data_IF_580673707476
#
_entry.id   IF_580673707476
#
_cell.length_a   1.000
_cell.length_b   1.000
_cell.length_c   1.000
_cell.angle_alpha   90.00
_cell.angle_beta   90.00
_cell.angle_gamma   90.00
#
_symmetry.space_group_name_H-M   'P 1'
#
loop_
_entity.id
_entity.type
_entity.pdbx_description
1 polymer ?
#
# COMPACT_ATOMS: atom_id res chain seq x y z
N UNK A 1 11.24 -14.12 -15.33
CA UNK A 1 10.88 -12.65 -15.96
C UNK A 1 11.03 -11.91 -14.87
N UNK A 2 11.33 -10.59 -14.64
CA UNK A 2 12.05 -9.57 -13.70
C UNK A 2 10.92 -9.24 -12.87
N UNK A 3 10.08 -9.48 -12.81
CA UNK A 3 8.72 -8.49 -11.92
C UNK A 3 8.06 -9.75 -11.84
N UNK A 4 7.38 -10.35 -10.90
CA UNK A 4 6.30 -10.87 -10.54
C UNK A 4 6.20 -11.51 -8.92
N UNK A 5 4.89 -11.69 -8.76
CA UNK A 5 4.54 -12.05 -7.17
C UNK A 5 2.85 -13.11 -7.50
N UNK A 6 3.16 -13.94 -7.44
CA UNK A 6 2.95 -15.29 -7.66
C UNK A 6 2.11 -16.29 -6.78
N UNK A 7 2.91 -15.40 -5.06
CA UNK A 7 2.45 -15.54 -3.75
C UNK A 7 2.51 -14.70 -2.81
N UNK A 8 1.67 -14.13 -1.74
CA UNK A 8 2.21 -13.91 -0.38
C UNK A 8 3.44 -13.97 0.09
N UNK A 9 3.66 -15.69 0.09
CA UNK A 9 4.90 -16.14 0.35
C UNK A 9 6.12 -16.99 -0.13
N UNK A 10 5.56 -16.79 -1.49
CA UNK A 10 7.25 -17.15 -1.76
C UNK A 10 8.48 -16.47 -1.53
N UNK A 11 9.55 -16.94 -1.95
CA UNK A 11 10.94 -16.16 -1.19
C UNK A 11 11.00 -14.70 -2.25
N UNK A 12 10.83 -13.62 -1.12
CA UNK A 12 10.64 -12.52 -1.13
C UNK A 12 12.29 -12.04 -1.83
N UNK A 13 12.14 -11.43 -3.03
CA UNK A 13 13.80 -10.99 -3.49
C UNK A 13 13.59 -9.66 -3.70
N UNK A 14 12.53 -8.60 -4.05
CA UNK A 14 12.73 -7.37 -4.19
C UNK A 14 11.26 -6.70 -3.86
N UNK A 15 11.56 -5.76 -3.15
CA UNK A 15 10.25 -4.83 -2.29
C UNK A 15 10.81 -3.08 -2.39
N UNK A 16 9.55 -2.72 -2.93
CA UNK A 16 9.60 -0.83 -2.71
C UNK A 16 9.06 -0.67 -1.35
N UNK A 17 10.03 0.17 -0.69
CA UNK A 17 9.79 0.74 0.66
C UNK A 17 9.70 2.02 0.32
N UNK A 18 9.37 3.13 1.34
CA UNK A 18 9.39 4.03 1.87
C UNK A 18 9.79 4.80 3.06
N UNK A 19 11.11 5.55 3.17
CA UNK A 19 11.68 5.55 4.31
C UNK A 19 11.12 6.85 4.82
N UNK A 20 10.61 6.97 6.03
CA UNK A 20 10.19 8.42 6.45
C UNK A 20 10.71 9.74 6.76
N UNK A 21 10.18 10.70 5.93
CA UNK A 21 10.68 11.90 5.48
C UNK A 21 10.38 12.82 6.29
N UNK A 22 10.90 14.28 5.52
CA UNK A 22 10.24 15.69 6.13
C UNK A 22 8.28 15.56 6.12
N UNK A 23 7.70 14.62 5.44
CA UNK A 23 6.44 14.46 5.01
C UNK A 23 5.87 14.49 6.59
N UNK A 24 6.81 13.60 7.30
CA UNK A 24 5.56 13.41 8.53
C UNK A 24 6.14 14.77 9.47
N UNK A 25 7.31 15.33 9.08
CA UNK A 25 7.32 16.59 10.00
C UNK A 25 6.34 17.31 10.04
N UNK A 26 5.34 17.50 9.23
CA UNK A 26 4.21 17.98 8.51
C UNK A 26 2.97 18.04 9.31
N UNK A 27 2.98 16.68 9.66
CA UNK A 27 1.62 16.29 11.00
C UNK A 27 1.48 16.96 12.19
N UNK A 28 0.41 17.55 12.42
CA UNK A 28 0.20 18.40 13.47
C UNK A 28 -0.89 17.98 14.19
N UNK A 29 -1.44 17.92 16.16
CA UNK A 29 -2.38 17.65 16.44
C UNK A 29 -3.69 17.63 15.45
N UNK A 30 -3.59 18.99 15.29
CA UNK A 30 -4.76 19.70 13.27
C UNK A 30 -4.92 18.71 12.44
N UNK A 31 -4.02 18.43 11.86
CA UNK A 31 -4.26 17.69 10.66
C UNK A 31 -4.05 15.96 10.63
N UNK A 32 -3.56 15.50 11.62
CA UNK A 32 -3.19 14.09 11.38
C UNK A 32 -3.98 13.00 11.25
N UNK A 33 -5.70 13.76 11.44
CA UNK A 33 -6.69 12.71 11.26
C UNK A 33 -7.02 12.88 9.78
N UNK A 34 -6.87 14.20 8.88
CA UNK A 34 -7.46 14.22 7.75
C UNK A 34 -5.97 13.80 6.81
N UNK A 35 -4.67 13.49 7.48
CA UNK A 35 -3.49 12.89 6.90
C UNK A 35 -3.83 11.39 6.95
N UNK A 36 -4.77 10.68 7.87
CA UNK A 36 -4.84 9.19 8.46
C UNK A 36 -3.61 8.84 9.27
N UNK A 37 -3.61 9.17 10.39
CA UNK A 37 -2.63 9.60 11.24
C UNK A 37 -3.17 9.45 12.48
N UNK A 38 -2.68 8.81 13.24
CA UNK A 38 -3.44 8.30 14.58
C UNK A 38 -2.88 9.22 15.78
N UNK A 39 -1.39 9.29 15.58
CA UNK A 39 -0.92 10.20 16.07
C UNK A 39 0.19 10.82 15.56
N UNK A 40 0.90 12.35 15.77
CA UNK A 40 2.32 12.76 15.37
C UNK A 40 3.79 11.79 15.95
N UNK A 41 4.34 11.87 14.93
CA UNK A 41 5.59 10.51 15.33
C UNK A 41 6.88 11.57 15.79
N UNK A 42 8.02 10.85 16.34
CA UNK A 42 9.22 11.13 16.56
C UNK A 42 10.15 10.54 14.65
N UNK A 43 10.41 11.74 14.60
CA UNK A 43 10.68 11.15 12.67
C UNK A 43 11.82 10.17 12.86
N UNK A 44 13.02 10.64 13.99
CA UNK A 44 14.57 10.14 14.44
C UNK A 44 14.35 8.84 14.32
N UNK A 45 13.49 8.70 15.22
CA UNK A 45 13.01 7.32 15.82
C UNK A 45 12.13 6.34 14.80
N UNK A 46 11.59 6.97 14.18
CA UNK A 46 10.75 6.28 12.91
C UNK A 46 11.46 5.90 11.98
N UNK A 47 12.77 6.81 11.52
CA UNK A 47 13.91 6.15 10.81
C UNK A 47 14.35 5.41 11.33
N UNK A 48 15.13 5.35 12.53
CA UNK A 48 15.90 3.99 12.95
C UNK A 48 15.03 2.71 12.60
N UNK A 49 13.91 3.16 13.00
CA UNK A 49 12.70 2.17 13.08
C UNK A 49 12.76 1.23 11.89
N UNK A 50 12.47 1.64 10.90
CA UNK A 50 12.35 1.81 9.46
C UNK A 50 13.57 1.23 8.75
N UNK A 51 14.61 1.74 9.01
CA UNK A 51 16.06 0.70 8.78
C UNK A 51 16.50 -0.09 9.33
N UNK A 52 15.70 -0.41 10.71
CA UNK A 52 15.86 -2.00 11.30
C UNK A 52 15.42 -2.99 10.14
N UNK A 53 13.79 -2.56 9.59
CA UNK A 53 13.10 -3.11 9.15
C UNK A 53 13.60 -3.31 7.49
N UNK A 54 14.18 -2.23 6.89
CA UNK A 54 15.03 -2.70 5.94
C UNK A 54 16.04 -3.39 5.79
N UNK A 55 16.99 -3.53 7.02
CA UNK A 55 18.35 -4.26 7.17
C UNK A 55 18.14 -6.11 7.71
N UNK A 56 16.75 -6.22 8.63
CA UNK A 56 15.93 -7.07 8.42
C UNK A 56 16.03 -8.24 6.82
N UNK A 57 15.35 -7.23 6.01
CA UNK A 57 14.77 -7.91 4.65
C UNK A 57 16.37 -7.99 3.53
N UNK A 58 17.36 -6.98 4.05
CA UNK A 58 18.53 -7.12 3.45
C UNK A 58 19.49 -7.93 3.80
N UNK A 59 19.41 -8.55 5.26
CA UNK A 59 20.01 -9.58 5.72
C UNK A 59 19.62 -10.50 5.16
N UNK A 60 18.31 -11.23 4.24
CA UNK A 60 17.42 -12.20 3.66
C UNK A 60 17.77 -12.06 2.58
N UNK A 61 18.76 -10.98 1.94
CA UNK A 61 19.37 -11.00 0.42
C UNK A 61 17.84 -10.63 -0.36
N UNK A 62 17.44 -9.85 0.10
CA UNK A 62 15.99 -8.42 -0.75
C UNK A 62 16.64 -7.61 -0.92
N UNK A 63 16.64 -7.43 -2.51
CA UNK A 63 16.68 -6.36 -2.65
C UNK A 63 15.40 -5.26 -2.73
N UNK A 64 16.22 -3.59 -1.62
CA UNK A 64 15.19 -3.15 -1.40
C UNK A 64 15.44 -1.81 -2.33
N UNK A 65 14.16 -1.08 -2.72
CA UNK A 65 14.00 0.05 -3.44
C UNK A 65 13.65 1.06 -3.06
N UNK A 66 14.10 2.29 -2.56
CA UNK A 66 13.38 3.07 -2.03
C UNK A 66 12.53 3.88 -3.23
N UNK A 67 11.33 4.53 -2.95
CA UNK A 67 10.42 5.38 -3.59
C UNK A 67 10.70 6.55 -3.70
N UNK A 68 11.45 7.01 -2.71
CA UNK A 68 12.20 8.82 -2.84
C UNK A 68 13.16 8.42 -3.75
N UNK A 69 14.17 7.35 -4.20
CA UNK A 69 14.97 7.41 -4.97
C UNK A 69 14.46 7.23 -6.52
N UNK A 70 13.81 6.27 -6.57
CA UNK A 70 12.77 5.81 -7.79
C UNK A 70 12.26 7.31 -8.09
N UNK A 71 11.75 8.12 -7.86
CA UNK A 71 10.75 9.15 -7.82
C UNK A 71 11.91 10.29 -8.61
N UNK A 72 12.67 10.08 -7.77
CA UNK A 72 13.77 11.23 -7.88
C UNK A 72 14.53 11.21 -9.28
N UNK A 73 15.11 9.54 -9.41
CA UNK A 73 15.29 9.42 -10.57
C UNK A 73 14.28 9.68 -12.09
N UNK A 74 12.85 8.99 -12.05
CA UNK A 74 11.91 9.20 -12.95
C UNK A 74 11.98 10.89 -12.94
N UNK A 75 11.84 11.62 -11.81
CA UNK A 75 11.84 13.42 -12.54
C UNK A 75 13.00 13.82 -12.78
N UNK A 76 13.81 13.41 -13.24
CA UNK A 76 14.88 13.65 -13.65
C UNK A 76 14.75 13.79 -16.07
N UNK A 77 13.46 12.68 -15.73
CA UNK A 77 13.07 12.71 -17.42
C UNK A 77 11.94 13.53 -17.38
N UNK A 78 12.07 14.54 -18.76
CA UNK A 78 11.17 15.60 -18.51
C UNK A 78 9.87 15.31 -19.08
N UNK A 79 9.49 14.52 -19.74
CA UNK A 79 8.10 13.56 -19.92
C UNK A 79 7.29 13.23 -18.57
N UNK A 80 8.26 12.94 -17.46
CA UNK A 80 8.01 12.15 -16.32
C UNK A 80 7.76 13.33 -15.35
N UNK A 81 8.25 14.40 -15.48
CA UNK A 81 8.24 15.50 -14.79
C UNK A 81 6.90 16.21 -15.25
N UNK A 82 6.68 16.72 -16.42
CA UNK A 82 6.08 16.97 -16.86
C UNK A 82 4.37 16.18 -16.83
N UNK A 83 4.27 15.27 -16.49
CA UNK A 83 3.05 14.65 -16.55
C UNK A 83 2.88 14.47 -15.00
N UNK A 84 3.84 14.54 -13.98
CA UNK A 84 3.57 14.74 -12.51
C UNK A 84 3.29 15.98 -12.18
N UNK A 85 4.05 17.26 -12.39
CA UNK A 85 4.13 18.40 -12.62
C UNK A 85 2.63 18.79 -13.06
N UNK A 86 1.62 18.70 -14.59
CA UNK A 86 0.24 18.83 -14.77
C UNK A 86 -0.62 18.77 -13.85
N UNK A 87 -0.62 17.17 -13.47
CA UNK A 87 -1.38 16.88 -12.24
C UNK A 87 -1.64 17.19 -10.86
N UNK A 88 -0.16 17.60 -10.72
CA UNK A 88 0.00 18.13 -9.11
C UNK A 88 -0.53 19.45 -9.03
N UNK A 89 0.32 20.34 -9.76
CA UNK A 89 0.29 21.76 -9.50
C UNK A 89 -0.45 22.49 -11.25
N UNK A 90 -1.79 22.35 -11.03
CA UNK A 90 -3.09 23.14 -11.92
C UNK A 90 -3.95 24.14 -11.17
N UNK A 91 -4.31 24.82 -11.98
CA UNK A 91 -5.70 25.84 -11.67
C UNK A 91 -6.62 25.49 -10.96
N UNK A 92 -7.16 24.40 -11.52
CA UNK A 92 -8.12 24.09 -10.19
C UNK A 92 -7.43 23.14 -8.73
N UNK A 93 -6.10 22.84 -8.79
CA UNK A 93 -5.66 22.56 -7.53
C UNK A 93 -5.16 23.84 -6.47
N UNK A 94 -4.39 24.73 -7.09
CA UNK A 94 -4.13 25.51 -6.45
C UNK A 94 -4.67 27.37 -6.83
N UNK A 95 -5.28 27.09 -8.05
CA UNK A 95 -6.16 28.38 -8.43
C UNK A 95 -5.05 29.10 -9.28
N UNK A 96 -5.57 29.98 -10.29
CA UNK A 96 -4.88 30.52 -11.31
C UNK A 96 -3.17 31.25 -10.89
N UNK A 97 -3.35 32.13 -9.41
CA UNK A 97 -2.61 32.95 -9.54
C UNK A 97 -1.56 32.74 -8.59
N UNK A 98 -1.67 31.51 -7.89
CA UNK A 98 -0.83 30.04 -7.24
C UNK A 98 0.15 29.24 -7.74
N UNK A 99 -0.58 28.76 -9.10
CA UNK A 99 -0.26 28.12 -10.18
C UNK A 99 1.00 28.08 -10.39
N UNK A 100 1.64 29.82 -11.17
CA UNK A 100 2.45 29.97 -12.12
C UNK A 100 3.35 29.98 -10.98
N UNK A 101 3.55 30.92 -10.05
CA UNK A 101 4.99 30.21 -9.01
C UNK A 101 5.76 29.48 -8.08
N UNK A 102 4.15 28.52 -8.14
CA UNK A 102 4.65 27.16 -7.73
C UNK A 102 5.33 26.17 -8.95
N UNK A 103 4.58 26.89 -10.11
CA UNK A 103 5.36 25.84 -11.52
C UNK A 103 6.71 26.32 -11.34
N UNK A 104 6.82 28.02 -11.56
CA UNK A 104 8.49 28.30 -11.83
C UNK A 104 9.14 27.98 -10.15
N UNK A 105 9.19 27.64 -9.64
CA UNK A 105 9.36 27.02 -8.43
C UNK A 105 9.81 25.81 -8.63
N UNK A 106 8.91 24.47 -9.37
CA UNK A 106 8.72 23.56 -9.32
C UNK A 106 9.90 23.15 -10.18
N UNK A 107 9.88 24.44 -11.41
CA UNK A 107 10.99 23.53 -13.04
C UNK A 107 12.29 23.70 -12.55
N UNK A 108 12.81 24.41 -11.50
CA UNK A 108 13.99 24.91 -11.04
C UNK A 108 14.59 24.08 -10.06
N UNK A 109 14.15 23.10 -9.98
CA UNK A 109 14.52 21.75 -8.87
C UNK A 109 15.26 20.43 -9.78
N UNK A 110 16.21 20.13 -9.06
CA UNK A 110 16.35 18.66 -9.52
C UNK A 110 15.05 17.55 -9.43
N UNK A 111 15.65 16.52 -9.95
CA UNK A 111 14.49 15.50 -9.36
C UNK A 111 14.74 14.96 -7.96
N UNK A 112 15.90 15.27 -7.49
CA UNK A 112 15.74 14.72 -5.97
C UNK A 112 14.64 16.31 -5.57
N UNK A 113 15.14 17.15 -5.13
CA UNK A 113 14.23 18.35 -4.75
C UNK A 113 13.20 18.41 -4.99
N UNK A 114 12.52 17.70 -6.60
CA UNK A 114 11.43 18.03 -6.42
C UNK A 114 10.45 16.43 -6.53
N UNK A 115 11.27 15.27 -6.10
CA UNK A 115 10.52 14.52 -5.29
C UNK A 115 10.36 14.98 -3.92
N UNK A 116 11.17 15.26 -3.38
CA UNK A 116 11.28 16.17 -1.84
C UNK A 116 9.88 16.90 -1.73
N UNK A 117 10.09 17.75 -2.44
CA UNK A 117 8.79 18.65 -2.41
C UNK A 117 7.48 18.49 -2.57
N UNK A 118 7.29 17.04 -3.63
CA UNK A 118 6.22 16.34 -4.16
C UNK A 118 5.62 15.14 -2.76
N UNK A 119 6.28 15.14 -1.89
CA UNK A 119 6.10 13.98 -0.52
C UNK A 119 5.99 14.95 0.08
N UNK A 120 7.23 15.83 1.03
CA UNK A 120 6.64 16.73 2.14
C UNK A 120 5.57 17.64 1.74
N UNK A 121 5.42 18.34 0.45
CA UNK A 121 4.66 19.25 0.36
C UNK A 121 5.11 20.62 0.56
N UNK A 122 4.57 21.54 0.25
CA UNK A 122 4.98 22.92 0.48
C UNK A 122 4.09 24.09 1.20
N UNK A 123 4.65 24.74 2.18
CA UNK A 123 4.01 26.03 2.79
C UNK A 123 4.06 27.37 2.01
N UNK A 124 2.91 27.77 2.33
CA UNK A 124 3.04 29.22 1.59
C UNK A 124 4.09 30.31 1.82
N UNK A 125 5.07 30.03 3.17
CA UNK A 125 5.90 30.81 3.42
C UNK A 125 6.92 30.28 3.05
N UNK A 126 7.22 28.71 2.66
CA UNK A 126 8.04 28.40 1.66
C UNK A 126 8.26 28.57 0.10
N UNK A 127 6.97 29.10 -0.15
CA UNK A 127 6.66 29.44 -1.35
C UNK A 127 7.44 30.69 -1.68
N UNK A 128 7.06 31.90 -0.99
CA UNK A 128 7.05 33.39 -1.05
C UNK A 128 8.52 33.60 -0.75
N UNK A 129 9.56 32.87 -0.17
CA UNK A 129 10.77 32.75 0.35
C UNK A 129 11.66 32.50 -0.75
N UNK A 130 11.11 31.75 -2.27
CA UNK A 130 11.79 30.94 -2.76
C UNK A 130 11.43 31.73 -4.20
N UNK A 131 10.18 32.43 -4.50
CA UNK A 131 9.66 32.85 -5.47
C UNK A 131 8.50 33.99 -5.72
N UNK A 132 8.93 35.37 -6.45
CA UNK A 132 8.01 36.09 -6.22
C UNK A 132 6.69 35.71 -6.60
N UNK A 133 5.55 35.78 -5.71
CA UNK A 133 3.94 35.94 -6.13
C UNK A 133 3.32 37.09 -6.43
N UNK A 134 2.29 36.80 -7.46
CA UNK A 134 1.44 38.13 -7.68
C UNK A 134 0.55 37.58 -6.87
N UNK A 135 -0.48 38.93 -6.88
CA UNK A 135 -1.63 38.91 -5.49
C UNK A 135 -2.42 37.92 -6.24
N UNK A 136 -2.79 37.01 -4.98
CA UNK A 136 -4.00 36.01 -5.27
C UNK A 136 -4.55 35.52 -4.49
N UNK A 137 -5.79 35.59 -4.64
CA UNK A 137 -6.72 34.98 -3.10
C UNK A 137 -6.88 34.02 -2.24
N UNK A 138 -6.03 32.99 -2.95
CA UNK A 138 -5.67 31.40 -2.64
C UNK A 138 -4.52 31.90 -1.09
N UNK A 139 -3.32 32.74 -2.05
CA UNK A 139 -2.43 32.63 -0.52
C UNK A 139 -3.03 34.27 -0.04
N UNK A 140 -3.81 34.93 0.10
CA UNK A 140 -3.93 35.62 1.21
C UNK A 140 -5.02 35.36 1.49
N UNK A 141 -5.64 34.42 1.64
CA UNK A 141 -6.51 33.10 2.66
C UNK A 141 -5.77 32.36 3.43
N UNK A 142 -4.47 31.76 3.36
CA UNK A 142 -4.23 31.31 3.70
C UNK A 142 -2.85 32.06 5.08
N UNK A 143 -2.46 31.08 5.84
CA UNK A 143 -1.69 31.46 7.03
C UNK A 143 0.02 31.05 6.40
N UNK A 144 0.99 31.56 7.13
CA UNK A 144 1.98 31.34 7.01
C UNK A 144 2.60 30.06 6.57
N UNK A 145 2.03 29.23 7.45
CA UNK A 145 2.29 27.65 8.13
C UNK A 145 1.22 26.56 6.80
N UNK A 146 0.28 27.01 6.77
CA UNK A 146 -0.52 26.92 5.65
C UNK A 146 0.22 26.17 4.52
N UNK A 147 -0.42 25.02 4.04
CA UNK A 147 0.36 23.73 3.14
C UNK A 147 -0.73 24.25 1.85
N UNK A 148 0.32 24.77 0.88
CA UNK A 148 -0.35 24.95 -0.72
C UNK A 148 -0.19 23.86 -1.49
N UNK A 149 0.88 22.91 -1.26
CA UNK A 149 0.78 21.46 -1.61
C UNK A 149 0.77 20.64 -0.27
N UNK A 150 -0.29 19.56 0.12
CA UNK A 150 -0.55 18.64 1.54
C UNK A 150 1.05 17.82 0.93
N UNK A 151 1.42 17.10 2.41
CA UNK A 151 2.65 16.15 2.53
C UNK A 151 1.87 15.22 2.05
N UNK A 152 2.99 13.69 1.64
CA UNK A 152 2.14 12.23 2.07
C UNK A 152 2.68 11.35 2.83
N UNK A 153 2.07 11.89 4.07
CA UNK A 153 2.93 10.65 5.29
C UNK A 153 2.12 9.31 4.71
N UNK A 154 1.42 8.98 4.25
CA UNK A 154 1.14 7.76 4.05
C UNK A 154 1.82 6.51 2.77
N UNK A 155 2.84 7.45 2.11
CA UNK A 155 3.97 6.71 0.91
C UNK A 155 4.91 6.10 2.31
N UNK A 156 4.65 5.93 3.50
CA UNK A 156 5.91 4.73 4.47
C UNK A 156 4.69 3.84 4.30
N UNK A 157 3.67 3.48 3.65
CA UNK A 157 2.79 1.98 3.17
C UNK A 157 2.62 2.25 1.88
N UNK A 158 3.21 1.80 1.45
CA UNK A 158 3.93 1.35 -0.01
C UNK A 158 2.76 0.13 -0.61
N UNK A 159 2.46 -0.69 0.23
CA UNK A 159 1.30 -1.52 -0.40
C UNK A 159 0.16 -1.05 -1.17
N UNK A 160 -0.27 0.12 -0.50
CA UNK A 160 -1.66 0.18 -0.90
C UNK A 160 -2.02 1.12 -2.46
N UNK A 161 -0.73 2.05 -2.49
CA UNK A 161 -0.39 2.20 -3.77
C UNK A 161 -0.47 2.08 -4.88
N UNK A 162 0.18 0.90 -5.07
CA UNK A 162 0.17 0.00 -5.75
C UNK A 162 0.48 -1.69 -5.64
N UNK A 163 0.34 -2.50 -6.06
CA UNK A 163 0.50 -4.17 -5.70
C UNK A 163 0.52 -4.73 -6.93
N UNK A 164 1.62 -5.60 -7.10
CA UNK A 164 1.75 -6.89 -7.83
C UNK A 164 1.44 -8.05 -7.72
N UNK A 165 0.57 -7.73 -9.12
CA UNK A 165 -0.38 -9.55 -9.31
C UNK A 165 -0.02 -10.30 -10.20
N UNK A 166 0.26 -11.34 -9.72
CA UNK A 166 1.64 -12.16 -11.00
C UNK A 166 2.49 -11.46 -11.79
N UNK A 167 2.24 -11.60 -13.10
CA UNK A 167 3.26 -10.96 -13.83
C UNK A 167 3.12 -9.57 -14.49
N UNK A 168 2.23 -8.90 -13.57
CA UNK A 168 1.63 -7.38 -13.72
C UNK A 168 1.35 -6.62 -12.71
N UNK A 169 1.09 -5.40 -12.61
CA UNK A 169 1.19 -3.97 -11.21
C UNK A 169 -0.50 -3.69 -11.30
N UNK A 170 -1.00 -3.54 -9.99
CA UNK A 170 -2.00 -2.59 -10.62
C UNK A 170 -1.63 -0.98 -9.39
N UNK A 171 -1.55 -0.30 -10.60
CA UNK A 171 -1.80 0.77 -9.93
C UNK A 171 -3.06 1.45 -9.59
N UNK A 172 -3.00 1.88 -7.95
CA UNK A 172 -4.78 1.75 -7.46
C UNK A 172 -5.01 3.32 -7.52
N UNK A 173 -6.31 3.05 -7.12
CA UNK A 173 -7.00 4.48 -7.67
C UNK A 173 -7.61 4.08 -5.71
N UNK A 174 -6.89 5.62 -5.35
CA UNK A 174 -7.34 5.22 -3.70
C UNK A 174 -8.54 5.89 -3.52
N UNK A 175 -9.16 5.44 -2.49
CA UNK A 175 -10.70 6.22 -1.69
C UNK A 175 -10.15 7.32 -1.05
N UNK A 176 -9.33 7.42 0.03
CA UNK A 176 -8.70 9.00 0.75
C UNK A 176 -8.51 9.69 -0.04
N UNK A 177 -8.95 11.14 0.12
CA UNK A 177 -8.59 12.31 -0.73
C UNK A 177 -6.96 12.10 -0.48
N UNK A 178 -6.04 12.08 0.97
CA UNK A 178 -4.99 12.57 0.94
C UNK A 178 -4.07 11.30 0.52
N UNK A 179 -4.69 10.58 0.29
CA UNK A 179 -3.85 9.35 -0.65
C UNK A 179 -3.79 9.57 -2.01
N UNK A 180 -4.92 10.01 -2.61
CA UNK A 180 -4.74 10.08 -4.51
C UNK A 180 -4.05 10.14 -5.28
N UNK A 181 -3.39 11.44 -4.83
CA UNK A 181 -1.61 11.96 -5.35
C UNK A 181 -0.51 10.98 -5.03
N UNK A 182 -0.46 10.13 -4.16
CA UNK A 182 0.30 9.09 -4.23
C UNK A 182 0.51 8.47 -5.60
N UNK A 183 -1.13 8.30 -6.18
CA UNK A 183 -0.69 7.52 -7.37
C UNK A 183 -0.16 8.12 -8.50
N UNK A 184 -0.65 9.09 -8.60
CA UNK A 184 0.60 9.87 -9.61
C UNK A 184 2.28 9.63 -9.79
N UNK A 185 2.72 9.31 -8.27
CA UNK A 185 4.21 9.51 -8.27
C UNK A 185 4.66 7.85 -8.83
N UNK A 186 3.57 6.66 -8.45
CA UNK A 186 3.58 5.17 -8.92
C UNK A 186 3.44 5.82 -10.82
N UNK A 187 2.51 5.82 -10.88
CA UNK A 187 2.32 5.92 -11.99
C UNK A 187 3.63 6.40 -13.19
N UNK A 188 4.26 7.42 -12.40
CA UNK A 188 5.53 7.96 -13.31
C UNK A 188 6.27 7.19 -13.13
N UNK A 189 6.84 6.42 -11.78
CA UNK A 189 7.83 5.51 -11.92
C UNK A 189 7.83 4.30 -13.08
N UNK A 190 6.26 3.89 -12.40
CA UNK A 190 6.36 2.60 -13.55
C UNK A 190 6.00 2.74 -15.00
N UNK A 191 6.09 3.70 -15.50
CA UNK A 191 5.65 4.35 -17.36
C UNK A 191 7.17 4.80 -17.44
N UNK A 192 7.97 5.23 -16.72
CA UNK A 192 9.53 6.06 -17.18
C UNK A 192 10.65 5.48 -16.68
N UNK A 193 10.71 5.36 -15.20
CA UNK A 193 12.01 5.23 -14.29
C UNK A 193 12.58 3.76 -15.45
N UNK A 194 14.04 3.90 -15.53
CA UNK A 194 14.74 2.91 -16.35
C UNK A 194 14.57 1.38 -15.91
N UNK A 195 14.44 1.15 -14.81
CA UNK A 195 14.22 -0.27 -13.78
C UNK A 195 13.15 -0.93 -14.57
N UNK A 196 12.02 -0.06 -14.54
CA UNK A 196 10.31 -0.43 -15.33
C UNK A 196 10.32 -0.53 -16.58
N UNK A 197 10.30 0.99 -17.18
CA UNK A 197 10.21 1.09 -18.32
C UNK A 197 10.98 0.54 -19.50
N UNK A 198 11.60 -0.75 -19.33
CA UNK A 198 12.13 -1.38 -20.38
C UNK A 198 11.94 -2.79 -20.39
N UNK A 199 10.66 -3.29 -19.37
CA UNK A 199 10.34 -4.75 -19.21
C UNK A 199 8.51 -4.21 -19.50
N UNK A 200 8.48 -5.18 -20.42
CA UNK A 200 7.11 -5.63 -20.92
C UNK A 200 6.60 -6.26 -19.83
N UNK A 201 5.28 -5.52 -19.01
CA UNK A 201 3.66 -6.31 -18.12
C UNK A 201 2.86 -5.58 -18.43
N UNK A 202 1.47 -6.12 -17.69
CA UNK A 202 0.41 -5.40 -17.80
C UNK A 202 0.21 -4.76 -16.40
N UNK A 203 -0.13 -3.77 -16.56
CA UNK A 203 -1.11 -3.10 -15.72
C UNK A 203 -2.29 -3.41 -16.03
N UNK A 204 -2.97 -3.66 -14.88
CA UNK A 204 -4.42 -4.01 -14.28
C UNK A 204 -5.04 -2.96 -13.82
N UNK A 205 -4.81 -2.00 -13.02
CA UNK A 205 -5.45 -0.86 -13.37
C UNK A 205 -5.02 0.65 -13.66
N UNK A 206 -5.59 1.84 -13.99
CA UNK A 206 -5.40 2.69 -14.56
C UNK A 206 -5.07 3.73 -13.26
N UNK A 207 -4.77 3.42 -11.92
CA UNK A 207 -4.35 4.83 -11.46
C UNK A 207 -5.32 5.52 -11.20
N UNK A 208 -5.23 6.89 -10.83
CA UNK A 208 -5.74 8.32 -11.58
C UNK A 208 -7.29 8.22 -11.92
N UNK A 209 -6.90 7.22 -13.33
CA UNK A 209 -8.14 7.55 -14.16
C UNK A 209 -9.35 6.51 -13.42
N UNK A 210 -9.16 5.67 -12.27
CA UNK A 210 -9.63 4.30 -12.27
C UNK A 210 -11.13 4.88 -11.31
N UNK A 211 -11.01 6.02 -10.92
CA UNK A 211 -11.90 6.59 -9.74
C UNK A 211 -13.30 6.93 -10.08
N UNK A 212 -14.26 6.36 -9.34
CA UNK A 212 -14.51 6.34 -7.88
C UNK A 212 -14.27 4.51 -7.65
N UNK A 213 -13.63 4.06 -8.75
CA UNK A 213 -13.43 2.66 -8.50
C UNK A 213 -12.45 2.18 -8.05
N UNK A 214 -12.06 2.31 -6.60
CA UNK A 214 -11.20 2.11 -6.00
C UNK A 214 -10.44 0.87 -5.54
N UNK A 215 -9.44 0.28 -5.48
CA UNK A 215 -8.73 -0.23 -4.93
C UNK A 215 -7.23 -0.28 -4.51
N UNK A 216 -7.11 -0.72 -2.83
CA UNK A 216 -6.04 -0.41 -2.13
C UNK A 216 -4.75 -1.61 -2.02
N UNK A 217 -4.37 -1.61 -1.90
CA UNK A 217 -3.08 -2.78 -1.99
C UNK A 217 -3.32 -3.76 -1.12
N UNK A 218 -3.58 -3.21 0.31
CA UNK A 218 -3.83 -3.93 1.29
C UNK A 218 -5.28 -5.29 1.62
N UNK A 219 -5.81 -4.89 0.69
CA UNK A 219 -7.04 -5.41 0.55
C UNK A 219 -6.67 -6.54 -0.45
N UNK A 220 -5.83 -6.91 -1.33
CA UNK A 220 -5.28 -7.58 -2.43
C UNK A 220 -4.33 -8.89 -1.70
N UNK A 221 -4.51 -9.66 -1.60
CA UNK A 221 -3.62 -10.77 -1.60
C UNK A 221 -3.18 -12.20 -2.55
N UNK A 222 -1.93 -12.47 -3.46
CA UNK A 222 -1.58 -13.29 -4.28
C UNK A 222 -1.76 -14.10 -3.35
N UNK A 223 -2.83 -15.33 -3.25
CA UNK A 223 -2.71 -16.43 -2.52
C UNK A 223 -1.89 -17.75 -3.50
N UNK A 224 -1.77 -17.60 -4.86
CA UNK A 224 -1.14 -18.75 -5.62
C UNK A 224 -2.30 -19.19 -6.38
N UNK A 225 -2.02 -20.26 -7.07
CA UNK A 225 -2.48 -21.07 -7.54
C UNK A 225 -3.61 -20.44 -8.69
N UNK A 226 -3.27 -19.09 -9.38
CA UNK A 226 -4.65 -18.64 -10.05
C UNK A 226 -5.36 -17.57 -9.63
N UNK A 227 -4.94 -17.73 -8.20
CA UNK A 227 -6.48 -17.26 -7.36
C UNK A 227 -5.57 -15.89 -6.72
N UNK A 228 -6.83 -14.93 -6.53
CA UNK A 228 -6.49 -13.27 -5.79
C UNK A 228 -7.51 -13.40 -4.51
N UNK A 229 -7.32 -12.93 -3.54
CA UNK A 229 -8.10 -12.65 -2.17
C UNK A 229 -8.10 -11.32 -2.22
N UNK A 230 -9.37 -10.69 -2.31
CA UNK A 230 -9.21 -9.36 -1.90
C UNK A 230 -10.56 -9.01 -0.86
N UNK A 231 -10.13 -7.90 -0.40
CA UNK A 231 -11.25 -7.17 0.72
C UNK A 231 -12.18 -6.20 -0.37
N UNK A 232 -13.12 -6.94 0.53
CA UNK A 232 -14.99 -5.43 -0.04
C UNK A 232 -14.65 -5.05 1.34
N UNK A 233 -14.24 -3.75 1.02
CA UNK A 233 -13.50 -2.74 2.69
C UNK A 233 -14.26 -1.10 2.72
N UNK A 234 -13.92 -0.72 3.66
CA UNK A 234 -14.15 0.97 3.26
C UNK A 234 -13.09 2.03 2.24
N UNK A 235 -12.05 0.76 1.99
CA UNK A 235 -11.19 1.64 1.03
C UNK A 235 -10.97 0.89 -0.84
N UNK A 236 -11.73 -0.48 -0.64
CA UNK A 236 -11.70 -1.00 -1.74
C UNK A 236 -13.49 -1.24 -2.18
N UNK A 237 -13.74 -0.95 -3.24
CA UNK A 237 -14.76 -0.77 -3.44
C UNK A 237 -15.67 -2.02 -4.71
N UNK A 238 -16.53 -3.04 -4.45
CA UNK A 238 -17.28 -3.59 -4.87
C UNK A 238 -16.82 -3.13 -6.93
N UNK A 239 -16.89 -1.98 -7.25
CA UNK A 239 -16.69 -1.69 -8.60
C UNK A 239 -15.01 -2.08 -9.08
N UNK A 240 -14.77 -1.73 -8.13
CA UNK A 240 -12.59 -1.58 -8.32
C UNK A 240 -12.80 -2.92 -8.62
N UNK A 241 -13.13 -4.02 -7.56
CA UNK A 241 -13.09 -5.60 -7.54
C UNK A 241 -13.59 -6.04 -8.82
N UNK A 242 -14.26 -5.67 -9.49
CA UNK A 242 -14.95 -6.25 -10.41
C UNK A 242 -14.10 -5.84 -11.92
N UNK A 243 -13.85 -4.35 -11.80
CA UNK A 243 -13.01 -4.19 -12.95
C UNK A 243 -11.54 -4.68 -13.03
N UNK A 244 -10.91 -4.48 -11.73
CA UNK A 244 -9.77 -5.23 -11.73
C UNK A 244 -10.09 -6.88 -12.18
N UNK A 245 -10.70 -7.53 -11.85
CA UNK A 245 -10.97 -8.88 -12.01
C UNK A 245 -11.10 -9.24 -13.32
N UNK A 246 -11.96 -8.05 -14.25
CA UNK A 246 -11.82 -8.27 -15.94
C UNK A 246 -10.82 -8.14 -16.53
N UNK A 247 -9.99 -7.51 -15.97
CA UNK A 247 -8.51 -7.36 -16.80
C UNK A 247 -7.40 -8.48 -16.18
N UNK A 248 -7.94 -8.97 -14.84
CA UNK A 248 -6.89 -10.22 -14.55
C UNK A 248 -7.56 -11.50 -15.54
N UNK A 249 -8.68 -11.62 -15.51
CA UNK A 249 -9.16 -12.81 -16.69
C UNK A 249 -8.50 -12.64 -17.80
N UNK A 250 -8.97 -11.36 -18.69
CA UNK A 250 -8.63 -11.31 -19.73
C UNK A 250 -6.88 -11.74 -19.74
N UNK A 251 -6.33 -11.21 -18.89
CA UNK A 251 -4.67 -11.28 -19.29
C UNK A 251 -4.38 -12.74 -18.98
N UNK A 252 -5.59 -13.85 -18.57
CA UNK A 252 -5.25 -15.18 -18.39
C UNK A 252 -4.45 -15.78 -17.25
N UNK A 253 -3.94 -14.96 -16.40
CA UNK A 253 -2.93 -16.01 -15.46
C UNK A 253 -3.69 -16.03 -14.06
N UNK A 254 -4.95 -14.96 -13.94
CA UNK A 254 -5.58 -15.08 -12.42
C UNK A 254 -7.13 -16.23 -12.84
N UNK A 255 -7.42 -16.87 -13.00
CA UNK A 255 -9.05 -17.54 -12.91
C UNK A 255 -10.02 -17.75 -11.73
N UNK A 256 -9.48 -16.94 -10.70
CA UNK A 256 -10.78 -16.52 -9.74
C UNK A 256 -10.42 -15.83 -8.75
N UNK A 257 -11.08 -15.22 -8.07
CA UNK A 257 -10.75 -14.54 -6.88
C UNK A 257 -12.01 -14.26 -6.20
N UNK A 258 -11.60 -14.00 -4.82
CA UNK A 258 -12.10 -14.57 -3.47
C UNK A 258 -12.35 -12.98 -3.08
N UNK A 259 -13.39 -12.62 -2.90
CA UNK A 259 -13.63 -11.40 -2.33
C UNK A 259 -14.42 -11.84 -0.83
N UNK A 260 -13.77 -10.43 0.24
CA UNK A 260 -14.55 -11.14 1.78
C UNK A 260 -14.75 -9.93 1.89
N UNK A 261 -16.41 -10.39 2.29
CA UNK A 261 -16.74 -8.98 2.41
C UNK A 261 -16.33 -8.33 4.26
N UNK A 262 -15.74 -7.59 3.63
CA UNK A 262 -15.33 -6.42 5.72
C UNK A 262 -16.33 -5.60 5.97
N UNK A 263 -16.04 -6.00 7.45
CA UNK A 263 -16.52 -5.17 8.19
C UNK A 263 -16.06 -3.42 7.60
N UNK A 264 -16.74 -2.72 8.02
CA UNK A 264 -16.17 -1.12 7.39
C UNK A 264 -16.07 -0.16 8.76
N UNK A 265 -15.13 -0.42 9.38
CA UNK A 265 -14.08 0.31 10.07
C UNK A 265 -12.54 0.45 10.38
N UNK A 266 -12.57 1.64 11.16
CA UNK A 266 -10.73 1.88 10.36
C UNK A 266 -10.25 1.00 11.27
N UNK A 267 -10.60 0.42 11.87
CA UNK A 267 -9.84 -0.94 12.57
C UNK A 267 -9.28 -2.03 11.77
N UNK A 268 -10.40 -1.97 10.67
CA UNK A 268 -10.12 -3.20 10.12
C UNK A 268 -10.58 -2.35 8.47
N UNK A 269 -9.47 -1.79 8.15
CA UNK A 269 -9.60 -0.89 7.07
C UNK A 269 -9.03 -1.37 5.32
N UNK A 270 -8.38 -2.64 5.64
CA UNK A 270 -8.45 -3.30 4.81
C UNK A 270 -8.08 -5.05 5.25
N UNK A 271 -7.95 -5.48 4.45
CA UNK A 271 -7.62 -6.87 4.69
C UNK A 271 -6.61 -7.77 5.42
N UNK A 272 -5.30 -7.16 4.94
CA UNK A 272 -4.10 -7.60 5.56
C UNK A 272 -4.24 -7.18 7.15
N UNK A 273 -4.74 -5.96 7.68
CA UNK A 273 -4.78 -5.73 8.87
C UNK A 273 -5.55 -6.62 9.55
N UNK A 274 -6.28 -7.41 9.37
CA UNK A 274 -6.95 -8.43 10.08
C UNK A 274 -6.50 -10.16 9.65
N UNK A 275 -5.83 -10.08 8.72
CA UNK A 275 -6.05 -11.20 7.95
C UNK A 275 -4.58 -11.45 7.07
N UNK A 276 -3.46 -12.28 7.54
CA UNK A 276 -2.63 -12.17 6.17
C UNK A 276 -1.63 -14.06 6.09
N UNK A 277 -1.18 -14.15 4.82
CA UNK A 277 -0.88 -15.73 4.84
C UNK A 277 0.92 -15.44 5.33
N UNK A 278 0.91 -16.54 6.06
CA UNK A 278 2.45 -16.97 6.40
C UNK A 278 2.52 -17.51 6.25
N UNK A 279 2.26 -18.60 5.66
CA UNK A 279 2.87 -20.29 5.06
C UNK A 279 2.03 -21.19 3.86
N UNK A 280 2.41 -22.09 3.24
CA UNK A 280 1.76 -22.69 2.52
C UNK A 280 0.08 -23.20 3.45
N UNK A 281 -0.80 -22.62 2.52
CA UNK A 281 -1.85 -22.72 3.02
C UNK A 281 -2.25 -22.10 4.51
N UNK A 282 -1.46 -21.36 5.14
CA UNK A 282 -1.81 -20.92 6.54
C UNK A 282 -1.84 -19.68 6.85
N UNK A 283 -2.65 -19.16 7.80
CA UNK A 283 -2.89 -17.95 7.73
C UNK A 283 -3.21 -17.43 9.46
N UNK A 284 -2.31 -16.34 9.72
CA UNK A 284 -2.93 -15.72 11.27
C UNK A 284 -4.11 -14.71 10.56
N UNK A 285 -4.90 -14.93 11.52
CA UNK A 285 -6.33 -14.39 11.28
C UNK A 285 -6.81 -13.47 12.82
N UNK A 286 -6.85 -12.08 12.92
CA UNK A 286 -7.14 -11.41 14.50
C UNK A 286 -8.73 -12.06 14.77
N UNK A 287 -8.94 -12.81 15.76
CA UNK A 287 -9.97 -13.39 16.83
C UNK A 287 -11.12 -12.66 16.44
N UNK A 288 -11.18 -11.37 16.69
CA UNK A 288 -12.39 -11.19 16.61
C UNK A 288 -12.93 -10.57 15.27
N UNK A 289 -12.13 -11.19 14.17
CA UNK A 289 -13.26 -11.09 12.58
C UNK A 289 -14.22 -11.89 12.55
N UNK A 290 -14.34 -12.94 12.73
CA UNK A 290 -14.72 -14.03 12.92
C UNK A 290 -15.14 -14.50 11.57
N UNK A 291 -15.62 -15.01 11.36
CA UNK A 291 -16.30 -15.74 9.15
C UNK A 291 -16.89 -14.94 9.05
N UNK A 292 -16.38 -14.47 7.82
CA UNK A 292 -17.41 -13.48 6.76
C UNK A 292 -17.53 -14.35 5.51
N UNK A 293 -18.85 -13.21 4.63
CA UNK A 293 -19.36 -13.90 3.74
C UNK A 293 -18.43 -13.34 2.84
N UNK A 294 -18.64 -14.89 1.62
CA UNK A 294 -17.67 -14.09 0.45
C UNK A 294 -18.63 -14.12 -1.03
N UNK A 295 -17.69 -13.58 -1.37
CA UNK A 295 -18.07 -13.87 -3.55
C UNK A 295 -16.74 -14.21 -4.17
N UNK A 296 -17.44 -15.69 -4.62
CA UNK A 296 -16.10 -16.28 -5.72
C UNK A 296 -16.66 -15.53 -7.06
N UNK A 297 -15.74 -14.46 -7.84
CA UNK A 297 -15.47 -14.42 -9.20
C UNK A 297 -14.88 -15.03 -10.03
N UNK A 298 -15.45 -15.35 -11.14
CA UNK A 298 -14.91 -16.56 -12.32
C UNK A 298 -15.20 -16.06 -13.56
N UNK A 299 -14.06 -15.90 -14.50
CA UNK A 299 -14.26 -15.80 -16.16
C UNK A 299 -15.67 -16.42 -16.56
N UNK A 300 -16.31 -16.05 -17.39
CA UNK A 300 -17.42 -16.73 -18.11
C UNK A 300 -17.94 -16.30 -18.97
N UNK A 301 -17.34 -16.86 -20.23
CA UNK A 301 -17.26 -16.51 -21.81
C UNK A 301 -16.43 -15.35 -21.79
N UNK A 302 -16.76 -14.73 -23.19
CA UNK A 302 -15.86 -13.47 -23.11
C UNK A 302 -16.46 -12.21 -22.61
N UNK A 303 -15.62 -11.80 -22.25
CA UNK A 303 -15.65 -10.89 -20.90
C UNK A 303 -16.51 -10.47 -19.73
N UNK A 304 -17.12 -11.32 -19.67
CA UNK A 304 -18.28 -11.57 -18.69
C UNK A 304 -17.72 -12.53 -16.92
N UNK A 305 -18.27 -12.34 -16.03
CA UNK A 305 -17.73 -12.40 -15.03
C UNK A 305 -18.51 -12.67 -14.14
N UNK A 306 -18.83 -14.81 -13.70
CA UNK A 306 -19.40 -14.98 -12.80
C UNK A 306 -19.43 -14.72 -11.46
N UNK A 307 -19.98 -14.96 -10.81
CA UNK A 307 -20.02 -14.61 -8.82
C UNK A 307 -20.90 -15.16 -8.50
N UNK A 308 -20.17 -15.64 -7.19
CA UNK A 308 -21.39 -16.92 -6.10
C UNK A 308 -20.89 -16.11 -5.16
N UNK A 309 -21.99 -16.06 -4.22
CA UNK A 309 -22.11 -15.80 -2.71
C UNK A 309 -22.02 -17.03 -2.18
N UNK A 310 -21.25 -16.96 -1.19
CA UNK A 310 -20.88 -17.96 -0.23
C UNK A 310 -21.07 -17.41 1.14
N UNK A 311 -21.87 -18.26 1.79
CA UNK A 311 -21.86 -18.19 3.16
C UNK A 311 -20.72 -17.97 4.43
N UNK A 312 -21.01 -17.25 4.77
CA UNK A 312 -19.79 -17.16 6.17
C UNK A 312 -19.42 -17.89 6.84
N UNK A 313 -20.20 -19.44 7.03
CA UNK A 313 -19.46 -20.39 7.53
C UNK A 313 -18.09 -21.42 6.84
N UNK A 314 -18.61 -21.08 5.45
CA UNK A 314 -17.75 -21.74 3.77
C UNK A 314 -16.29 -20.86 4.19
N UNK A 315 -16.41 -19.84 4.41
CA UNK A 315 -15.03 -18.95 3.94
C UNK A 315 -13.88 -19.32 3.94
N UNK A 316 -13.26 -20.53 4.69
CA UNK A 316 -11.98 -20.93 5.32
C UNK A 316 -12.19 -22.34 3.60
N UNK A 317 -13.32 -22.75 3.93
CA UNK A 317 -13.28 -23.66 2.59
C UNK A 317 -13.30 -23.11 1.10
N UNK A 318 -13.66 -22.03 0.91
CA UNK A 318 -13.82 -21.09 -0.05
C UNK A 318 -12.34 -20.95 -0.61
N UNK A 319 -11.71 -20.25 0.73
CA UNK A 319 -10.49 -19.96 0.04
C UNK A 319 -9.24 -20.99 0.24
N UNK A 320 -9.54 -22.33 1.06
CA UNK A 320 -8.66 -23.48 0.76
C UNK A 320 -8.66 -24.04 -0.72
N UNK A 321 -10.35 -23.62 -1.52
CA UNK A 321 -10.36 -24.33 -2.50
C UNK A 321 -9.83 -23.53 -3.60
N UNK A 322 -10.07 -22.48 -3.64
CA UNK A 322 -9.10 -21.33 -4.38
C UNK A 322 -7.53 -21.58 -4.27
N UNK A 323 -7.04 -21.82 -3.13
CA UNK A 323 -6.02 -22.16 -3.22
C UNK A 323 -5.54 -23.67 -3.48
N UNK A 324 -6.04 -24.40 -4.19
CA UNK A 324 -6.01 -25.73 -4.11
C UNK A 324 -5.59 -26.51 -3.50
N UNK A 325 -6.11 -26.45 -1.86
CA UNK A 325 -5.18 -26.97 -0.77
C UNK A 325 -6.83 -27.58 -0.63
N UNK A 326 -6.69 -28.91 0.47
CA UNK A 326 -7.70 -29.73 1.42
C UNK A 326 -8.12 -28.85 2.25
N UNK A 327 -7.74 -28.01 3.35
CA UNK A 327 -8.31 -26.85 4.46
C UNK A 327 -6.92 -25.90 4.42
N UNK A 328 -7.59 -24.95 5.44
CA UNK A 328 -7.00 -23.73 5.78
C UNK A 328 -5.97 -24.22 6.83
N UNK A 329 -5.29 -23.97 7.58
CA UNK A 329 -4.09 -24.23 8.45
C UNK A 329 -4.51 -23.02 9.44
N UNK A 330 -5.49 -22.06 9.92
CA UNK A 330 -6.09 -20.87 10.61
C UNK A 330 -5.52 -20.77 11.77
N UNK A 331 -4.17 -19.74 12.03
CA UNK A 331 -3.85 -19.37 13.19
C UNK A 331 -4.55 -18.11 14.17
N UNK A 332 -4.87 -18.60 15.00
CA UNK A 332 -5.78 -17.27 15.81
C UNK A 332 -5.24 -17.75 17.41
N UNK A 333 -4.51 -16.16 17.88
CA UNK A 333 -3.88 -16.53 19.11
C UNK A 333 -5.07 -16.08 19.81
N UNK A 334 -4.61 -17.61 20.81
CA UNK A 334 -5.74 -17.58 22.12
C UNK A 334 -5.45 -17.02 22.75
N UNK A 335 -6.37 -15.22 22.63
CA UNK A 335 -6.03 -14.44 24.25
C UNK A 335 -7.80 -13.88 24.05
N UNK A 336 -7.96 -12.90 25.29
CA UNK A 336 -9.24 -12.43 25.10
C UNK A 336 -9.36 -11.36 24.73
N UNK A 337 -10.96 -10.57 24.29
CA UNK A 337 -10.92 -9.59 23.48
C UNK A 337 -10.55 -8.57 23.44
N UNK A 338 -9.60 -8.25 25.05
CA UNK A 338 -8.97 -6.77 24.91
C UNK A 338 -7.90 -6.88 24.28
N UNK A 339 -7.18 -8.05 24.92
CA UNK A 339 -5.68 -8.40 24.45
C UNK A 339 -6.06 -8.51 23.01
N UNK A 340 -6.73 -9.40 22.16
CA UNK A 340 -6.85 -9.47 20.90
C UNK A 340 -7.12 -8.23 19.88
N UNK A 341 -7.78 -7.56 20.62
CA UNK A 341 -8.57 -6.05 19.64
C UNK A 341 -6.82 -5.31 20.31
N UNK A 342 -5.90 -4.98 20.98
CA UNK A 342 -5.20 -4.48 21.25
C UNK A 342 -3.82 -4.56 20.25
N UNK A 343 -3.47 -5.85 20.21
CA UNK A 343 -2.67 -6.58 19.28
C UNK A 343 -3.20 -6.14 17.84
N UNK A 344 -4.71 -6.49 17.51
CA UNK A 344 -5.14 -5.90 16.34
C UNK A 344 -4.38 -4.38 15.78
N UNK A 345 -4.94 -3.55 17.29
CA UNK A 345 -4.81 -2.25 16.71
C UNK A 345 -3.56 -1.82 16.38
N UNK A 346 -2.05 -2.62 17.26
CA UNK A 346 -0.51 -2.96 16.78
C UNK A 346 -0.46 -3.23 15.57
N UNK A 347 -1.19 -4.21 14.58
CA UNK A 347 -0.83 -4.40 13.46
C UNK A 347 -0.23 -5.74 13.41
N UNK A 348 -1.17 -6.54 14.58
CA UNK A 348 -0.46 -7.89 15.12
C UNK A 348 -1.05 -9.04 14.04
N UNK A 349 -2.04 -8.66 13.12
CA UNK A 349 -2.26 -9.62 12.08
C UNK A 349 -1.81 -9.30 10.63
N UNK A 350 -0.68 -7.81 11.24
CA UNK A 350 -0.53 -7.48 9.40
C UNK A 350 1.08 -8.16 8.97
N UNK A 351 1.30 -9.21 9.25
CA UNK A 351 2.72 -9.79 8.82
C UNK A 351 3.51 -10.03 7.21
N UNK A 352 4.18 -9.47 7.20
CA UNK A 352 5.40 -9.48 5.80
C UNK A 352 5.79 -11.06 6.10
N UNK A 353 5.29 -11.89 5.12
CA UNK A 353 6.15 -13.05 4.60
C UNK A 353 7.09 -12.94 3.71
N UNK A 354 8.38 -13.05 4.45
CA UNK A 354 9.49 -13.16 3.47
C UNK A 354 10.09 -14.73 2.85
N UNK A 355 9.29 -15.85 3.31
CA UNK A 355 9.99 -16.78 2.42
C UNK A 355 8.61 -17.73 3.23
N UNK A 356 8.30 -19.26 2.60
CA UNK A 356 7.46 -19.72 3.62
C UNK A 356 7.72 -19.92 4.79
N UNK A 357 6.78 -19.74 5.70
CA UNK A 357 6.91 -20.26 7.37
C UNK A 357 7.96 -18.87 7.91
N UNK A 358 8.60 -17.83 7.10
CA UNK A 358 9.29 -16.82 7.88
C UNK A 358 8.64 -15.62 7.46
N UNK A 359 8.28 -14.75 8.70
CA UNK A 359 7.60 -13.76 8.33
C UNK A 359 8.57 -12.74 9.57
N UNK A 360 7.96 -11.18 9.00
CA UNK A 360 8.10 -10.08 9.72
C UNK A 360 7.21 -9.44 10.49
N UNK A 361 7.17 -9.24 11.86
CA UNK A 361 6.45 -8.23 12.49
C UNK A 361 6.74 -7.41 13.58
N UNK A 362 5.79 -6.38 13.89
CA UNK A 362 6.12 -5.48 15.27
C UNK A 362 6.82 -6.36 16.70
N UNK A 363 7.46 -6.06 17.09
CA UNK A 363 7.83 -6.69 18.29
C UNK A 363 6.66 -6.84 19.82
N UNK A 364 6.34 -5.18 19.38
CA UNK A 364 5.37 -5.43 20.78
C UNK A 364 3.57 -5.97 20.54
N UNK A 365 3.70 -7.01 19.52
CA UNK A 365 2.71 -7.91 19.47
C UNK A 365 3.29 -9.04 19.83
N UNK A 366 3.29 -9.43 21.24
CA UNK A 366 4.23 -10.52 21.69
C UNK A 366 3.67 -12.17 22.00
N UNK A 367 1.89 -11.52 22.10
CA UNK A 367 1.13 -12.77 22.69
C UNK A 367 1.22 -13.41 21.29
N UNK A 368 0.87 -12.38 19.77
CA UNK A 368 0.60 -13.24 18.67
C UNK A 368 1.91 -13.56 17.97
N UNK A 369 2.98 -13.20 18.28
CA UNK A 369 4.48 -13.60 17.97
C UNK A 369 4.98 -14.94 18.34
N UNK A 370 4.49 -14.95 19.88
CA UNK A 370 5.05 -16.23 20.60
C UNK A 370 3.78 -17.45 20.36
N UNK A 371 3.06 -17.09 19.94
CA UNK A 371 2.11 -18.20 19.36
C UNK A 371 2.19 -18.40 18.16
N UNK A 372 2.64 -17.72 16.69
CA UNK A 372 3.34 -18.22 15.81
C UNK A 372 4.16 -19.03 15.86
N UNK A 373 5.10 -18.50 16.93
CA UNK A 373 6.48 -19.10 16.83
C UNK A 373 6.31 -20.72 17.09
N UNK A 374 5.10 -20.98 18.31
CA UNK A 374 5.12 -21.81 18.82
C UNK A 374 4.83 -22.75 17.82
N UNK A 375 3.62 -22.63 16.49
CA UNK A 375 3.41 -23.16 15.38
C UNK A 375 4.04 -23.23 14.27
N UNK A 376 5.37 -23.27 14.99
CA UNK A 376 6.40 -23.30 13.23
C UNK A 376 7.16 -22.62 12.52
N UNK A 377 6.02 -20.94 12.72
CA UNK A 377 6.36 -19.66 12.17
C UNK A 377 7.76 -19.02 12.85
N UNK A 378 8.57 -18.96 11.95
CA UNK A 378 10.23 -18.29 11.98
C UNK A 378 9.53 -16.66 11.89
N UNK A 379 9.45 -15.85 13.66
CA UNK A 379 8.99 -14.44 13.59
C UNK A 379 10.43 -13.78 13.56
N UNK A 380 10.60 -12.82 12.85
CA UNK A 380 11.56 -11.61 12.68
C UNK A 380 10.95 -10.36 13.56
N UNK A 381 11.15 -10.18 14.29
CA UNK A 381 11.02 -8.76 15.30
C UNK A 381 11.32 -7.69 14.48
N UNK A 382 10.64 -6.23 14.64
CA UNK A 382 11.05 -4.91 14.19
C UNK A 382 10.31 -4.11 15.01
N UNK A 383 11.17 -3.32 16.35
CA UNK A 383 10.01 -2.15 16.54
C UNK A 383 9.75 -1.10 15.77
N UNK A 384 8.38 -0.76 15.98
CA UNK A 384 6.84 -0.11 15.74
C UNK A 384 6.13 0.89 16.58
N UNK A 385 7.27 1.20 17.43
CA UNK A 385 6.76 2.18 18.53
C UNK A 385 6.28 3.85 17.57
N UNK A 386 7.01 3.84 16.57
CA UNK A 386 6.62 5.38 16.00
C UNK A 386 5.90 5.13 14.44
N UNK A 387 6.50 4.13 13.36
CA UNK A 387 6.01 3.74 12.45
C UNK A 387 4.56 3.19 12.01
N UNK A 388 4.47 2.65 13.59
CA UNK A 388 3.01 2.03 13.89
C UNK A 388 1.89 3.41 14.46
N UNK A 389 2.62 4.48 14.08
CA UNK A 389 1.46 5.63 14.24
C UNK A 389 1.10 5.65 13.58
N UNK A 390 1.10 5.27 12.26
CA UNK A 390 0.02 5.21 10.72
C UNK A 390 -0.97 4.68 10.79
N UNK A 391 -0.79 3.47 11.56
CA UNK A 391 -1.88 2.56 11.45
C UNK A 391 -1.30 1.45 9.96
N UNK A 392 -0.24 0.53 10.32
CA UNK A 392 0.05 -0.31 9.10
C UNK A 392 1.41 -0.79 9.90
N UNK A 393 1.71 -1.96 9.78
CA UNK A 393 2.54 -3.28 10.22
C UNK A 393 3.63 -3.21 8.84
N UNK A 394 4.34 -4.30 8.97
CA UNK A 394 5.51 -4.51 7.70
C UNK A 394 4.74 -5.25 6.70
N UNK A 395 3.78 -5.73 6.63
CA UNK A 395 3.19 -6.21 4.77
C UNK A 395 2.71 -4.56 4.71
N UNK A 396 1.85 -3.26 5.20
CA UNK A 396 1.37 -2.29 4.77
C UNK A 396 2.87 -1.22 4.70
N UNK A 397 3.84 -1.42 4.92
CA UNK A 397 4.74 -0.92 4.63
C UNK A 397 6.05 -1.13 3.24
N UNK A 398 5.32 -2.36 2.77
CA UNK A 398 6.07 -3.10 1.71
C UNK A 398 4.70 -3.08 0.40
N UNK A 399 5.83 -2.49 -0.72
CA UNK A 399 5.26 -3.46 -1.98
C UNK A 399 6.13 -4.58 -2.62
N UNK A 400 5.85 -5.43 -2.82
CA UNK A 400 6.82 -6.84 -2.97
C UNK A 400 6.83 -6.64 -4.88
N UNK A 401 8.15 -6.52 -5.69
CA UNK A 401 7.68 -6.29 -7.02
C UNK A 401 8.49 -7.98 -7.58
N UNK A 402 9.11 -8.55 -6.78
CA UNK A 402 9.81 -9.71 -7.08
C UNK A 402 9.60 -11.21 -6.24
N UNK A 403 8.80 -12.16 -6.41
CA UNK A 403 9.04 -12.96 -5.62
C UNK A 403 9.35 -14.39 -6.05
N UNK A 404 10.23 -15.48 -5.69
CA UNK A 404 10.27 -16.89 -6.26
C UNK A 404 8.76 -16.78 -6.19
N UNK A 405 8.54 -18.22 -7.57
CA UNK A 405 7.31 -19.12 -7.41
C UNK A 405 7.56 -20.05 -6.33
N UNK A 406 5.87 -20.57 -6.15
CA UNK A 406 6.06 -21.82 -5.20
C UNK A 406 6.46 -23.26 -5.54
N UNK A 407 7.31 -24.10 -4.85
CA UNK A 407 7.71 -24.87 -5.54
C UNK A 407 6.72 -25.94 -5.71
#
# INVERSE_FOLDING_TARGET
MEFSVDSEIGKLRQVILHRPGNEMLRLTPQNKDHLLFDDVLWLERAQEEHDQFARVLTGRDVEVLYLSDLLAQTLEIPEARDYVLDRVVNENTNGPSATEPLRALTDGLSGAELAEVLIAGITKAELLERTPCPDSLVLASMGDDDLLLPPLPNHLFTRDTSCWIYNGVSINSMMMPARKRETINYEAIYRWHPRFAGSEFPVWSEGTQAGPATVEGGDVQIIGNGAVLVGVSERTTSQGIERLASRLFAGGTVNQIVAVEMNRTRAQMHLDTVMTMVDVGTFTIYGGLGKLPTLTLRPDGDKQISVTRNAPEDMYRVIAQALGVDGLNVLITPQDSMAAAREQWDDGSNSLAIAPGVIVTYERNVNTNEYLTSHGIEVLTIPGSEVGRGRGGPHCMSCPTLRDPLA
#
